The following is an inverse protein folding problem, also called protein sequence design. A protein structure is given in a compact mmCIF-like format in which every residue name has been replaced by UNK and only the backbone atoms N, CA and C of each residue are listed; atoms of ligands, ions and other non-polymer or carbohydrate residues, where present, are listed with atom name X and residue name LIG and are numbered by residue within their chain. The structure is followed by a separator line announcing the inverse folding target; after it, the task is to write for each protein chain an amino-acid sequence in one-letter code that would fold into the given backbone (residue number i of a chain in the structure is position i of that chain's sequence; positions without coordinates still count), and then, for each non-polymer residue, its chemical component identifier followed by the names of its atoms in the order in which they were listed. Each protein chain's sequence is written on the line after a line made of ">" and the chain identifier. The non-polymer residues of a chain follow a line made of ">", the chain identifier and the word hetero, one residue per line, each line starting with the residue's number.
data_IF_597715014362
#
_entry.id   IF_597715014362
#
_cell.length_a   1.000
_cell.length_b   1.000
_cell.length_c   1.000
_cell.angle_alpha   90.00
_cell.angle_beta   90.00
_cell.angle_gamma   90.00
#
_symmetry.space_group_name_H-M   'P 1'
#
loop_
_entity.id
_entity.type
_entity.pdbx_description
1 polymer ?
#
# COMPACT_ATOMS: atom_id res chain seq x y z
N UNK A 1 7.29 -35.27 16.57
CA UNK A 1 7.69 -34.72 17.02
C UNK A 1 7.27 -32.99 17.12
N UNK A 2 6.17 -32.94 16.98
CA UNK A 2 5.81 -31.89 16.44
C UNK A 2 5.87 -30.96 17.97
N UNK A 3 7.03 -30.12 17.58
CA UNK A 3 7.38 -28.81 18.96
C UNK A 3 6.26 -27.18 19.16
N UNK A 4 5.72 -27.10 19.69
CA UNK A 4 5.06 -25.51 19.58
C UNK A 4 5.58 -24.50 19.03
N UNK A 5 7.07 -24.55 18.67
CA UNK A 5 7.81 -23.49 17.73
C UNK A 5 8.42 -23.61 16.04
N UNK A 6 7.48 -24.47 15.68
CA UNK A 6 7.64 -24.71 13.99
C UNK A 6 7.27 -23.04 13.66
N UNK A 7 8.04 -22.37 13.58
CA UNK A 7 8.28 -20.58 12.66
C UNK A 7 7.11 -20.73 11.35
N UNK A 8 6.08 -20.37 11.53
CA UNK A 8 5.03 -20.00 9.78
C UNK A 8 5.87 -19.77 9.42
N UNK A 9 6.14 -20.14 7.77
CA UNK A 9 6.71 -19.55 7.25
C UNK A 9 5.78 -19.47 5.72
N UNK A 10 6.18 -18.66 4.75
CA UNK A 10 5.24 -18.30 3.64
C UNK A 10 4.69 -19.52 2.50
N UNK A 11 5.62 -20.16 3.08
CA UNK A 11 5.58 -21.44 2.06
C UNK A 11 4.75 -22.47 2.55
N UNK A 12 3.53 -22.29 3.85
CA UNK A 12 3.28 -23.01 4.57
C UNK A 12 1.50 -22.19 3.94
N UNK A 13 1.28 -21.47 3.09
CA UNK A 13 -0.11 -21.05 2.92
C UNK A 13 -0.09 -22.00 1.85
N UNK A 14 -1.59 -22.18 1.94
CA UNK A 14 -2.29 -22.56 0.68
C UNK A 14 -2.20 -21.49 -0.61
N UNK A 15 -1.93 -21.91 -1.85
CA UNK A 15 -1.24 -21.49 -3.06
C UNK A 15 -2.22 -20.47 -3.34
N UNK A 16 -3.94 -20.60 -3.02
CA UNK A 16 -4.60 -19.89 -3.77
C UNK A 16 -5.24 -18.56 -2.14
N UNK A 17 -4.57 -18.44 -1.43
CA UNK A 17 -4.32 -17.21 -0.40
C UNK A 17 -3.45 -16.23 -1.18
N UNK A 18 -2.86 -16.14 -2.09
CA UNK A 18 -2.28 -15.68 -2.53
C UNK A 18 -2.60 -14.60 -4.17
N UNK A 19 -3.73 -15.30 -4.26
CA UNK A 19 -4.29 -14.17 -5.55
C UNK A 19 -5.31 -13.65 -5.09
N UNK A 20 -5.99 -13.91 -3.77
CA UNK A 20 -7.16 -13.09 -2.74
C UNK A 20 -6.68 -11.71 -2.26
N UNK A 21 -5.81 -11.82 -2.11
CA UNK A 21 -4.16 -10.37 -1.07
C UNK A 21 -4.16 -9.17 -2.50
N UNK A 22 -4.54 -8.25 -2.04
CA UNK A 22 -4.00 -7.42 -3.05
C UNK A 22 -1.87 -7.54 -3.12
N UNK A 23 -1.47 -8.04 -4.08
CA UNK A 23 -0.04 -8.16 -4.26
C UNK A 23 0.49 -6.49 -4.24
N UNK A 24 0.71 -6.32 -2.89
CA UNK A 24 2.10 -5.26 -2.76
C UNK A 24 3.23 -5.53 -3.38
N UNK A 25 3.14 -5.19 -4.77
CA UNK A 25 4.65 -5.54 -5.57
C UNK A 25 6.33 -5.50 -4.54
N UNK A 26 6.15 -6.44 -4.15
CA UNK A 26 7.79 -6.69 -3.16
C UNK A 26 8.87 -6.46 -4.13
N UNK A 27 8.71 -6.04 -5.69
CA UNK A 27 9.62 -5.46 -6.41
C UNK A 27 9.66 -4.04 -6.49
N UNK A 28 8.78 -2.76 -5.62
CA UNK A 28 8.74 -1.81 -5.61
C UNK A 28 9.82 -0.92 -4.74
N UNK A 29 10.26 -2.52 -2.95
CA UNK A 29 11.11 -2.22 -2.22
C UNK A 29 11.95 -2.06 -2.19
N UNK A 30 12.95 -2.93 -2.79
CA UNK A 30 14.27 -2.77 -3.35
C UNK A 30 14.64 -1.79 -3.93
N UNK A 31 13.76 -1.32 -5.03
CA UNK A 31 13.93 0.04 -5.63
C UNK A 31 14.43 1.62 -5.34
N UNK A 32 12.78 1.38 -4.20
CA UNK A 32 12.86 2.62 -3.33
C UNK A 32 14.14 3.23 -2.63
N UNK A 33 14.67 2.14 -1.76
CA UNK A 33 15.65 2.04 -1.41
C UNK A 33 16.64 2.60 -1.69
N UNK A 34 16.76 2.82 -2.90
CA UNK A 34 18.25 3.05 -3.77
C UNK A 34 17.76 4.53 -4.35
N UNK A 35 16.49 4.82 -4.16
CA UNK A 35 16.31 6.49 -4.54
C UNK A 35 16.03 7.24 -3.65
N UNK A 36 16.60 8.86 -3.89
CA UNK A 36 16.14 10.33 -3.37
C UNK A 36 15.27 10.15 -2.16
N UNK A 37 15.25 10.41 -1.38
CA UNK A 37 14.22 10.81 0.04
C UNK A 37 12.86 11.22 -0.91
N UNK A 38 13.10 12.65 -1.44
CA UNK A 38 12.08 12.94 -2.25
C UNK A 38 11.32 11.69 -3.16
N UNK A 39 11.57 11.40 -4.05
CA UNK A 39 10.90 10.05 -5.09
C UNK A 39 10.50 9.09 -4.39
N UNK A 40 11.22 8.61 -3.08
CA UNK A 40 10.77 7.48 -2.54
C UNK A 40 9.59 8.02 -1.49
N UNK A 41 9.62 8.99 -0.81
CA UNK A 41 8.25 9.65 -0.64
C UNK A 41 7.11 9.60 -1.70
N UNK A 42 7.54 10.31 -2.39
CA UNK A 42 6.53 10.42 -3.69
C UNK A 42 5.69 9.19 -4.23
N UNK A 43 6.28 8.40 -4.22
CA UNK A 43 6.04 6.71 -4.91
C UNK A 43 5.54 6.41 -3.65
N UNK A 44 5.89 6.05 -2.08
CA UNK A 44 5.10 5.80 -1.05
C UNK A 44 3.91 5.83 -1.09
N UNK A 45 4.42 7.85 -1.18
CA UNK A 45 2.96 8.45 -1.19
C UNK A 45 2.08 7.73 -1.84
N UNK A 46 1.82 7.74 -2.63
CA UNK A 46 1.10 7.32 -4.41
C UNK A 46 0.73 6.03 -3.90
N UNK A 47 0.92 4.94 -3.88
CA UNK A 47 0.72 3.45 -3.76
C UNK A 47 0.09 3.65 -2.16
N UNK A 48 0.42 3.93 -1.13
CA UNK A 48 -0.09 4.35 0.08
C UNK A 48 -1.81 5.21 -0.51
N UNK A 49 -1.89 6.07 -0.84
CA UNK A 49 -3.07 7.06 -1.20
C UNK A 49 -3.80 6.16 -1.82
N UNK A 50 -3.04 5.55 -3.27
CA UNK A 50 -4.32 4.62 -3.92
C UNK A 50 -4.97 3.63 -3.39
N UNK A 51 -3.95 3.17 -2.48
CA UNK A 51 -4.60 1.60 -1.65
C UNK A 51 -5.95 2.02 -0.88
N UNK A 52 -5.28 3.12 -0.11
CA UNK A 52 -6.75 3.59 0.97
C UNK A 52 -7.86 4.25 0.04
N UNK A 53 -7.57 4.99 -1.10
CA UNK A 53 -9.07 5.06 -2.18
C UNK A 53 -9.69 3.82 -2.54
N UNK A 54 -8.64 2.94 -2.78
CA UNK A 54 -9.40 1.48 -3.12
C UNK A 54 -9.84 1.23 -1.93
N UNK A 55 -9.77 0.84 -0.96
CA UNK A 55 -10.20 0.21 0.35
C UNK A 55 -11.79 0.91 0.54
N UNK A 56 -11.80 1.98 0.52
CA UNK A 56 -13.12 3.41 0.38
C UNK A 56 -13.61 2.91 -0.75
N UNK A 57 -13.60 2.00 -1.66
CA UNK A 57 -14.43 2.07 -3.17
C UNK A 57 -14.52 3.15 -3.52
N UNK A 58 -13.19 3.90 -3.68
CA UNK A 58 -13.28 5.42 -4.12
C UNK A 58 -14.04 6.94 -3.69
N UNK A 59 -14.43 6.36 -2.32
CA UNK A 59 -14.74 7.40 -1.57
C UNK A 59 -13.78 8.23 -1.29
N UNK A 60 -13.42 9.62 -1.79
CA UNK A 60 -12.42 10.19 -1.91
C UNK A 60 -12.54 11.08 -0.36
N UNK A 61 -13.75 11.29 0.11
CA UNK A 61 -14.43 12.27 1.10
C UNK A 61 -13.89 11.63 2.38
N UNK A 62 -14.16 10.17 2.69
CA UNK A 62 -14.01 9.61 3.43
C UNK A 62 -12.04 8.71 3.77
N UNK A 63 -11.56 9.19 2.63
CA UNK A 63 -10.50 8.51 2.32
C UNK A 63 -9.77 9.98 3.32
N UNK A 64 -9.91 11.11 2.45
CA UNK A 64 -9.81 12.00 3.37
C UNK A 64 -9.76 12.58 4.81
N UNK A 65 -10.74 12.15 5.27
CA UNK A 65 -11.30 11.81 6.67
C UNK A 65 -9.77 11.02 7.17
N UNK A 66 -9.76 9.52 6.82
CA UNK A 66 -9.18 8.55 7.72
C UNK A 66 -7.57 9.22 7.42
N UNK A 67 -7.44 10.00 6.36
CA UNK A 67 -5.93 10.20 6.13
C UNK A 67 -5.47 11.83 6.80
N UNK A 68 -6.15 12.10 7.73
CA UNK A 68 -6.32 13.40 8.23
C UNK A 68 -6.26 14.57 7.40
N UNK A 69 -6.80 14.23 5.99
CA UNK A 69 -5.92 15.61 5.03
C UNK A 69 -7.75 16.27 4.49
N UNK A 70 -7.86 17.37 4.11
CA UNK A 70 -8.84 18.38 3.66
C UNK A 70 -9.09 17.26 2.41
N UNK A 71 -10.07 17.27 2.15
CA UNK A 71 -10.50 16.60 0.93
C UNK A 71 -10.10 17.43 -0.68
N UNK A 72 -10.18 18.85 -0.71
CA UNK A 72 -9.64 19.18 -1.58
C UNK A 72 -8.36 19.02 -1.74
N UNK A 73 -7.30 19.23 -0.06
CA UNK A 73 -5.95 18.85 -0.81
C UNK A 73 -5.66 17.46 -1.14
N UNK A 74 -6.32 16.97 -0.73
CA UNK A 74 -6.04 15.36 -0.88
C UNK A 74 -6.47 14.78 -2.88
N UNK A 75 -7.46 15.40 -3.26
CA UNK A 75 -7.56 15.38 -4.26
C UNK A 75 -6.76 15.84 -5.08
N UNK A 76 -6.04 17.47 -5.09
CA UNK A 76 -4.68 18.54 -5.44
C UNK A 76 -3.38 16.96 -5.42
N UNK A 77 -3.19 16.72 -4.64
CA UNK A 77 -2.74 15.93 -4.17
C UNK A 77 -2.08 14.45 -4.96
N UNK A 78 -3.83 14.01 -5.29
CA UNK A 78 -3.79 12.78 -6.29
C UNK A 78 -3.13 13.14 -7.60
N UNK A 79 -3.56 14.31 -7.83
CA UNK A 79 -3.56 14.70 -9.34
C UNK A 79 -1.83 15.59 -9.65
N UNK A 80 -1.35 15.75 -8.18
CA UNK A 80 0.31 15.92 -9.03
C UNK A 80 0.95 14.62 -8.47
N UNK A 81 0.48 13.48 -7.91
CA UNK A 81 1.12 12.14 -7.91
C UNK A 81 0.89 11.40 -9.36
N UNK A 82 -0.19 11.97 -10.29
CA UNK A 82 -0.20 11.42 -11.69
C UNK A 82 -1.27 10.12 -11.20
N UNK A 83 -1.62 10.08 -10.20
CA UNK A 83 -3.31 9.42 -9.72
C UNK A 83 -4.81 9.99 -9.91
#
# INVERSE_FOLDING_TARGET
>A
TDGPDTAISADMLPPDLGDMLPKVSSKGDVHIMTLPLREAREMFERDYLVAQINRFGGNISRTAEFVGMERSALHRKLKSLGV
#
